data_IF_240774075212
#
_entry.id   IF_240774075212
#
_cell.length_a   1.000
_cell.length_b   1.000
_cell.length_c   1.000
_cell.angle_alpha   90.00
_cell.angle_beta   90.00
_cell.angle_gamma   90.00
#
_symmetry.space_group_name_H-M   'P 1'
#
loop_
_entity.id
_entity.type
_entity.pdbx_description
1 polymer ?
#
# COMPACT_ATOMS: atom_id res chain seq x y z
N UNK A 1 -19.93 15.80 -28.20
CA UNK A 1 -18.76 14.41 -28.27
C UNK A 1 -17.75 15.51 -27.06
N UNK A 2 -17.21 16.16 -27.02
CA UNK A 2 -15.88 16.61 -26.65
C UNK A 2 -16.31 16.60 -24.95
N UNK A 3 -17.48 17.45 -24.47
CA UNK A 3 -17.81 17.11 -23.49
C UNK A 3 -17.92 16.02 -22.27
N UNK A 4 -18.53 14.85 -23.08
CA UNK A 4 -18.37 13.78 -22.55
C UNK A 4 -16.95 13.24 -22.23
N UNK A 5 -16.35 13.22 -22.98
CA UNK A 5 -14.85 12.94 -22.57
C UNK A 5 -14.33 13.41 -21.59
N UNK A 6 -14.37 15.16 -21.38
CA UNK A 6 -14.41 16.08 -20.42
C UNK A 6 -14.94 15.15 -18.78
N UNK A 7 -16.20 14.65 -18.81
CA UNK A 7 -16.60 14.17 -18.27
C UNK A 7 -16.47 12.93 -17.51
N UNK A 8 -15.46 12.44 -18.46
CA UNK A 8 -15.17 10.92 -18.04
C UNK A 8 -14.53 10.85 -17.94
N UNK A 9 -13.12 11.70 -17.79
CA UNK A 9 -11.69 11.91 -17.44
C UNK A 9 -11.76 12.38 -16.30
N UNK A 10 -12.60 13.24 -16.14
CA UNK A 10 -12.65 13.87 -14.51
C UNK A 10 -13.06 12.94 -13.51
N UNK A 11 -14.51 11.99 -14.12
CA UNK A 11 -14.62 11.23 -13.37
C UNK A 11 -13.63 10.04 -12.92
N UNK A 12 -13.04 9.50 -13.99
CA UNK A 12 -11.56 8.40 -13.64
C UNK A 12 -10.34 9.14 -12.84
N UNK A 13 -10.72 10.28 -12.95
CA UNK A 13 -9.48 11.31 -11.96
C UNK A 13 -9.62 11.55 -10.48
N UNK A 14 -11.38 11.58 -10.48
CA UNK A 14 -11.92 11.21 -8.96
C UNK A 14 -11.69 10.24 -8.21
N UNK A 15 -12.45 9.02 -9.29
CA UNK A 15 -12.13 7.20 -8.90
C UNK A 15 -10.71 7.26 -8.21
N UNK A 16 -9.76 7.19 -9.58
CA UNK A 16 -8.36 7.01 -9.03
C UNK A 16 -7.65 8.21 -7.83
N UNK A 17 -8.60 9.05 -7.50
CA UNK A 17 -7.79 9.97 -5.71
C UNK A 17 -8.80 9.20 -4.54
N UNK A 18 -10.07 8.86 -5.00
CA UNK A 18 -10.74 8.05 -3.74
C UNK A 18 -10.19 6.64 -3.57
N UNK A 19 -9.90 6.12 -4.42
CA UNK A 19 -9.57 4.45 -4.51
C UNK A 19 -7.62 5.20 -3.63
N UNK A 20 -6.78 5.87 -4.28
CA UNK A 20 -5.88 6.05 -3.44
C UNK A 20 -5.81 6.12 -2.05
N UNK A 21 -6.65 7.41 -1.41
CA UNK A 21 -7.07 7.85 -0.02
C UNK A 21 -7.50 6.39 0.87
N UNK A 22 -8.47 5.50 -0.03
CA UNK A 22 -8.63 4.18 0.56
C UNK A 22 -7.28 3.44 1.64
N UNK A 23 -6.64 3.25 -0.20
CA UNK A 23 -5.37 2.18 0.06
C UNK A 23 -4.53 3.27 1.11
N UNK A 24 -4.41 4.46 1.53
CA UNK A 24 -3.76 5.11 2.54
C UNK A 24 -4.34 5.19 3.60
N UNK A 25 -5.67 5.23 3.96
CA UNK A 25 -6.22 4.96 4.84
C UNK A 25 -5.89 2.98 5.75
N UNK A 26 -5.87 2.52 4.95
CA UNK A 26 -5.49 1.01 5.24
C UNK A 26 -4.47 1.27 5.52
N UNK A 27 -3.49 1.58 5.00
CA UNK A 27 -2.27 1.31 5.37
C UNK A 27 -1.77 1.97 6.78
N UNK A 28 -2.51 3.20 6.74
CA UNK A 28 -2.25 4.09 8.55
C UNK A 28 -2.86 3.65 9.30
N UNK A 29 -4.21 2.69 9.23
CA UNK A 29 -4.82 1.73 10.35
C UNK A 29 -3.08 0.57 11.20
N UNK A 30 -2.73 0.39 9.70
CA UNK A 30 -1.48 -0.34 10.07
C UNK A 30 0.02 -0.09 9.66
N UNK A 31 -0.27 1.00 10.14
CA UNK A 31 1.15 2.51 10.53
C UNK A 31 2.22 1.95 10.86
N UNK A 32 2.63 1.14 11.95
CA UNK A 32 3.36 0.43 12.50
C UNK A 32 4.05 -0.24 11.69
N UNK A 33 3.19 -1.21 11.12
CA UNK A 33 3.74 -2.79 10.40
C UNK A 33 4.15 -1.50 9.26
N UNK A 34 3.72 -0.97 9.06
CA UNK A 34 3.91 0.14 7.40
C UNK A 34 5.39 0.62 7.45
N UNK A 35 5.73 1.49 8.57
CA UNK A 35 7.00 1.86 8.81
C UNK A 35 8.16 0.63 8.43
N UNK A 36 7.83 -0.36 9.53
CA UNK A 36 8.67 -1.88 9.18
C UNK A 36 8.72 -2.53 7.73
N UNK A 37 7.84 -2.32 7.27
CA UNK A 37 7.96 -3.04 5.76
C UNK A 37 8.49 -1.73 4.82
N UNK A 38 8.03 -0.32 4.83
CA UNK A 38 9.11 0.26 3.97
C UNK A 38 10.06 0.79 4.27
N UNK A 39 10.65 0.38 5.52
CA UNK A 39 12.39 0.69 6.26
C UNK A 39 12.93 -0.88 5.13
N UNK A 40 12.34 -2.09 5.10
CA UNK A 40 12.30 -3.50 4.24
C UNK A 40 12.73 -3.01 2.75
N UNK A 41 11.68 -2.86 2.37
CA UNK A 41 11.40 -2.46 0.93
C UNK A 41 12.55 -1.22 0.73
N UNK A 42 13.12 -0.60 1.57
CA UNK A 42 14.12 0.58 1.10
C UNK A 42 15.23 -0.07 1.04
N UNK A 43 16.00 -1.19 2.02
CA UNK A 43 16.89 -1.87 2.34
C UNK A 43 17.25 -2.54 1.08
N UNK A 44 16.00 -3.84 0.69
CA UNK A 44 15.92 -4.57 -0.70
C UNK A 44 15.43 -3.87 -1.95
N UNK A 45 16.02 -2.48 -1.84
CA UNK A 45 15.62 -1.49 -2.87
C UNK A 45 14.61 -2.17 -4.02
N UNK A 46 13.32 -3.09 -3.08
CA UNK A 46 11.92 -2.94 -4.12
C UNK A 46 11.32 -2.30 -4.54
N UNK A 47 10.30 -2.07 -5.44
CA UNK A 47 10.06 -1.15 -5.71
C UNK A 47 8.01 -1.82 -5.69
N UNK A 48 8.03 -1.12 -4.84
CA UNK A 48 6.22 -1.57 -4.28
C UNK A 48 5.05 -0.53 -4.89
N UNK A 49 3.91 -1.29 -5.65
CA UNK A 49 2.79 -0.18 -5.91
C UNK A 49 1.92 -0.29 -4.33
N UNK A 50 1.60 0.64 -3.92
CA UNK A 50 0.58 1.36 -2.58
C UNK A 50 -0.79 0.04 -3.01
N UNK A 51 -0.96 0.19 -4.28
CA UNK A 51 -2.27 -0.66 -4.10
C UNK A 51 -2.40 -2.44 -3.88
N UNK A 52 -0.97 -3.02 -4.65
CA UNK A 52 -0.97 -4.23 -4.11
C UNK A 52 -0.97 -4.13 -2.56
N UNK A 53 0.50 -3.55 -2.24
CA UNK A 53 0.66 -3.43 -0.53
C UNK A 53 -0.62 -3.09 0.04
N UNK A 54 -1.64 -2.37 -0.36
CA UNK A 54 -2.92 -2.33 0.81
C UNK A 54 -3.40 -3.44 0.50
N UNK A 55 -3.51 -4.16 -0.59
CA UNK A 55 -4.52 -5.23 -0.93
C UNK A 55 -3.55 -6.44 0.29
N UNK A 56 -2.38 -6.74 0.33
CA UNK A 56 -1.82 -7.59 0.82
C UNK A 56 -1.94 -7.63 2.26
N UNK A 57 -2.22 -6.15 2.50
CA UNK A 57 -1.99 -5.96 4.43
C UNK A 57 -3.43 -6.07 4.68
N UNK A 58 -5.07 -6.26 3.67
CA UNK A 58 -6.06 -6.47 4.08
C UNK A 58 -5.94 -8.07 3.89
N UNK A 59 -6.00 -8.31 2.82
CA UNK A 59 -6.48 -10.11 2.69
C UNK A 59 -5.47 -10.96 3.03
N UNK A 60 -3.72 -10.87 3.17
CA UNK A 60 -2.77 -11.94 3.84
C UNK A 60 -2.20 -11.24 5.19
N UNK A 61 -3.03 -11.56 6.18
CA UNK A 61 -2.44 -10.97 7.39
C UNK A 61 -1.77 -11.96 7.99
N UNK A 62 -1.38 -13.09 7.31
CA UNK A 62 -0.46 -13.74 8.09
C UNK A 62 1.03 -13.76 7.29
N UNK A 63 1.31 -13.11 5.94
CA UNK A 63 2.79 -12.76 5.35
C UNK A 63 2.94 -11.68 6.09
N UNK A 64 2.28 -10.56 6.52
CA UNK A 64 2.43 -9.73 6.93
C UNK A 64 3.04 -10.00 9.07
N UNK A 65 2.48 -10.83 9.52
CA UNK A 65 2.95 -11.80 10.64
C UNK A 65 4.20 -11.81 10.55
N UNK A 66 4.53 -12.68 9.54
CA UNK A 66 5.79 -13.96 8.79
C UNK A 66 7.09 -12.15 8.34
N UNK A 67 6.62 -11.61 7.93
CA UNK A 67 7.32 -10.03 7.36
C UNK A 67 7.59 -9.45 8.85
N UNK A 68 6.39 -9.50 10.11
CA UNK A 68 7.52 -8.71 11.11
C UNK A 68 8.47 -9.53 11.83
N UNK A 69 8.08 -11.02 12.09
CA UNK A 69 8.62 -12.05 12.60
C UNK A 69 10.58 -12.16 12.09
N UNK A 70 10.65 -11.80 10.60
CA UNK A 70 11.55 -11.82 9.54
C UNK A 70 12.47 -10.32 10.68
N UNK A 71 11.71 -9.80 10.43
CA UNK A 71 12.42 -8.19 11.01
C UNK A 71 12.73 -8.23 12.53
N UNK A 72 11.88 -8.69 13.35
CA UNK A 72 12.32 -9.09 14.82
C UNK A 72 13.75 -9.35 14.77
N UNK A 73 13.72 -10.92 13.91
CA UNK A 73 14.88 -11.92 14.41
C UNK A 73 16.01 -10.94 12.97
N UNK A 74 16.02 -10.34 12.35
CA UNK A 74 16.81 -9.73 11.46
C UNK A 74 17.78 -8.32 12.71
N UNK A 75 17.08 -7.75 13.43
CA UNK A 75 17.39 -6.51 14.04
C UNK A 75 18.28 -7.29 15.34
N UNK A 76 17.63 -8.27 15.90
CA UNK A 76 18.21 -9.38 16.75
C UNK A 76 19.48 -9.96 16.93
N UNK A 77 19.84 -10.13 15.44
CA UNK A 77 20.97 -10.93 15.21
C UNK A 77 22.19 -10.12 14.30
#
# INVERSE_FOLDING_TARGET
MMKIEIYKTKSRKHKKRRFNRQNISHIKLFSLKYNLFKFFVKAENIKLNKKILSELFTTEIGSVISLMRWNFYYINN
#
